data_IF_617472846545
#
_entry.id   IF_617472846545
#
_cell.length_a   1.000
_cell.length_b   1.000
_cell.length_c   1.000
_cell.angle_alpha   90.00
_cell.angle_beta   90.00
_cell.angle_gamma   90.00
#
_symmetry.space_group_name_H-M   'P 1'
#
loop_
_entity.id
_entity.type
_entity.pdbx_description
1 polymer ?
#
# COMPACT_ATOMS: atom_id res chain seq x y z
N UNK A 1 -70.97 -13.30 123.61
CA UNK A 1 -71.73 -13.80 122.20
C UNK A 1 -71.07 -13.47 120.99
N UNK A 2 -70.16 -12.41 120.51
CA UNK A 2 -69.67 -12.28 119.33
C UNK A 2 -68.80 -13.12 118.92
N UNK A 3 -67.59 -13.70 119.75
CA UNK A 3 -66.22 -14.25 119.30
C UNK A 3 -66.74 -15.73 118.18
N UNK A 4 -67.80 -16.18 118.31
CA UNK A 4 -67.90 -17.85 117.17
C UNK A 4 -68.36 -17.55 116.39
N UNK A 5 -69.21 -16.58 115.68
CA UNK A 5 -69.47 -15.77 114.39
C UNK A 5 -68.43 -15.81 113.71
N UNK A 6 -67.64 -14.93 114.02
CA UNK A 6 -66.83 -14.65 113.10
C UNK A 6 -65.36 -15.59 112.87
N UNK A 7 -65.23 -17.31 113.61
CA UNK A 7 -64.32 -17.87 112.93
C UNK A 7 -65.00 -18.86 112.17
N UNK A 8 -66.40 -18.55 112.04
CA UNK A 8 -67.08 -19.40 110.93
C UNK A 8 -66.81 -18.53 110.24
N UNK A 9 -66.93 -17.29 109.55
CA UNK A 9 -67.09 -16.73 108.67
C UNK A 9 -65.41 -16.69 108.10
N UNK A 10 -64.19 -16.89 108.39
CA UNK A 10 -63.06 -17.02 108.08
C UNK A 10 -63.08 -18.47 107.72
N UNK A 11 -63.40 -19.52 108.12
CA UNK A 11 -63.22 -20.53 107.78
C UNK A 11 -64.33 -20.84 106.23
N UNK A 12 -65.08 -20.23 106.24
CA UNK A 12 -66.15 -20.49 105.33
C UNK A 12 -65.18 -19.34 103.81
N UNK A 13 -64.65 -18.20 104.24
CA UNK A 13 -64.00 -17.58 103.33
C UNK A 13 -62.48 -18.06 102.76
N UNK A 14 -61.99 -18.75 104.00
CA UNK A 14 -60.58 -19.72 103.62
C UNK A 14 -61.07 -20.83 102.22
N UNK A 15 -61.98 -21.67 102.85
CA UNK A 15 -62.70 -22.75 101.73
C UNK A 15 -63.04 -21.91 100.97
N UNK A 16 -63.73 -20.96 100.39
CA UNK A 16 -64.09 -20.52 99.19
C UNK A 16 -62.95 -20.26 98.39
N UNK A 17 -61.77 -19.11 99.08
CA UNK A 17 -60.62 -19.35 98.42
C UNK A 17 -59.40 -20.07 98.39
N UNK A 18 -59.75 -21.36 98.99
CA UNK A 18 -59.03 -22.87 98.78
C UNK A 18 -59.41 -23.30 97.05
N UNK A 19 -60.42 -23.17 97.21
CA UNK A 19 -61.66 -23.72 96.18
C UNK A 19 -61.10 -23.25 94.20
N UNK A 20 -61.11 -21.97 94.79
CA UNK A 20 -60.94 -20.96 93.94
C UNK A 20 -59.60 -21.22 93.27
N UNK A 21 -58.59 -21.86 93.94
CA UNK A 21 -57.08 -22.28 93.66
C UNK A 21 -56.72 -22.97 92.86
N UNK A 22 -57.79 -24.26 92.94
CA UNK A 22 -58.11 -25.24 92.48
C UNK A 22 -57.84 -26.12 90.89
N UNK A 23 -58.78 -24.35 90.50
CA UNK A 23 -58.95 -24.75 88.79
C UNK A 23 -58.27 -24.38 87.56
N UNK A 24 -57.10 -23.64 88.41
CA UNK A 24 -55.90 -23.22 87.24
C UNK A 24 -54.95 -24.29 86.79
N UNK A 25 -54.85 -25.70 87.62
CA UNK A 25 -53.81 -26.15 86.98
C UNK A 25 -53.81 -27.14 85.87
N UNK A 26 -55.01 -27.60 85.57
CA UNK A 26 -55.02 -28.51 84.34
C UNK A 26 -55.56 -27.83 83.07
N UNK A 27 -54.77 -26.99 82.10
CA UNK A 27 -54.69 -26.42 80.79
C UNK A 27 -53.64 -26.98 80.50
N UNK A 28 -53.79 -28.24 79.68
CA UNK A 28 -52.80 -29.07 79.06
C UNK A 28 -53.27 -28.81 77.42
N UNK A 29 -53.26 -27.84 76.97
CA UNK A 29 -53.58 -27.94 75.62
C UNK A 29 -53.62 -29.15 74.70
N UNK A 30 -54.47 -29.88 74.29
CA UNK A 30 -54.46 -31.48 73.94
C UNK A 30 -54.22 -30.43 72.32
N UNK A 31 -53.16 -30.99 71.78
CA UNK A 31 -53.25 -30.68 69.91
C UNK A 31 -53.77 -31.64 69.59
N UNK A 32 -54.91 -31.03 68.41
CA UNK A 32 -56.07 -31.13 67.86
C UNK A 32 -55.96 -32.75 67.18
N UNK A 33 -56.60 -33.68 67.68
CA UNK A 33 -56.66 -34.84 67.28
C UNK A 33 -56.78 -34.94 65.99
N UNK A 34 -56.37 -34.89 64.89
CA UNK A 34 -56.74 -35.59 63.25
C UNK A 34 -56.88 -36.42 63.52
N UNK A 35 -58.42 -36.87 62.44
CA UNK A 35 -59.18 -37.63 62.15
C UNK A 35 -58.36 -38.57 61.16
N UNK A 36 -58.54 -40.38 61.07
CA UNK A 36 -57.87 -40.85 60.38
C UNK A 36 -58.96 -40.62 59.12
N UNK A 37 -60.16 -39.70 58.74
CA UNK A 37 -60.53 -39.31 57.60
C UNK A 37 -60.08 -38.13 57.10
N UNK A 38 -59.55 -37.31 57.78
CA UNK A 38 -58.57 -36.32 57.32
C UNK A 38 -57.00 -36.84 56.56
N UNK A 39 -56.78 -37.75 57.33
CA UNK A 39 -55.43 -38.56 56.73
C UNK A 39 -55.66 -38.80 55.89
N UNK A 40 -57.00 -39.95 54.77
CA UNK A 40 -57.07 -40.10 53.91
C UNK A 40 -57.01 -38.97 52.76
N UNK A 41 -57.96 -38.03 53.38
CA UNK A 41 -58.06 -37.01 52.31
C UNK A 41 -56.90 -35.90 51.68
N UNK A 42 -55.74 -35.98 52.61
CA UNK A 42 -54.49 -35.49 52.63
C UNK A 42 -53.98 -36.46 51.83
N UNK A 43 -53.41 -37.60 51.94
CA UNK A 43 -53.80 -38.38 51.37
C UNK A 43 -53.79 -38.93 49.88
N UNK A 44 -55.09 -38.75 49.42
CA UNK A 44 -55.76 -38.64 48.33
C UNK A 44 -55.12 -37.52 47.68
N UNK A 45 -55.07 -36.74 48.50
CA UNK A 45 -54.77 -34.79 47.34
C UNK A 45 -53.60 -35.28 47.10
N UNK A 46 -52.52 -35.60 48.11
CA UNK A 46 -50.96 -35.69 47.97
C UNK A 46 -50.66 -36.79 46.59
N UNK A 47 -51.31 -38.05 46.59
CA UNK A 47 -51.09 -38.81 45.41
C UNK A 47 -51.63 -38.62 43.77
N UNK A 48 -52.96 -37.58 44.25
CA UNK A 48 -53.45 -36.56 43.23
C UNK A 48 -52.44 -36.02 42.25
N UNK A 49 -51.95 -35.22 43.68
CA UNK A 49 -50.53 -34.00 43.20
C UNK A 49 -49.49 -34.98 42.52
N UNK A 50 -48.69 -35.74 43.00
CA UNK A 50 -47.71 -37.25 42.70
C UNK A 50 -47.74 -37.33 41.49
N UNK A 51 -49.36 -37.96 41.27
CA UNK A 51 -49.49 -38.56 39.86
C UNK A 51 -49.82 -37.17 38.68
N UNK A 52 -50.43 -35.96 39.28
CA UNK A 52 -50.15 -34.45 38.23
C UNK A 52 -48.94 -34.46 37.50
N UNK A 53 -47.87 -34.63 39.15
CA UNK A 53 -46.67 -33.95 38.71
C UNK A 53 -45.68 -35.03 37.74
N UNK A 54 -46.36 -36.19 38.15
CA UNK A 54 -45.23 -37.30 36.87
C UNK A 54 -45.65 -36.89 35.90
N UNK A 55 -46.85 -36.75 35.53
CA UNK A 55 -47.20 -36.49 34.04
C UNK A 55 -47.05 -35.06 33.23
N UNK A 56 -46.78 -33.99 34.32
CA UNK A 56 -45.86 -32.91 33.81
C UNK A 56 -44.89 -33.32 33.64
N UNK A 57 -44.29 -33.89 34.36
CA UNK A 57 -42.51 -34.41 34.14
C UNK A 57 -42.51 -35.11 32.89
N UNK A 58 -43.41 -36.14 32.40
CA UNK A 58 -43.33 -37.06 31.26
C UNK A 58 -43.68 -36.28 30.16
N UNK A 59 -44.50 -35.46 30.12
CA UNK A 59 -44.74 -34.14 29.00
C UNK A 59 -43.78 -33.29 28.50
N UNK A 60 -42.56 -32.86 29.68
CA UNK A 60 -41.54 -32.47 29.70
C UNK A 60 -40.09 -33.21 29.37
N UNK A 61 -40.26 -34.31 29.56
CA UNK A 61 -39.78 -35.35 28.90
C UNK A 61 -39.34 -35.46 27.39
N UNK A 62 -40.62 -35.94 27.29
CA UNK A 62 -40.98 -36.02 25.89
C UNK A 62 -40.86 -34.73 24.73
N UNK A 63 -41.07 -33.59 25.25
CA UNK A 63 -40.87 -32.54 24.49
C UNK A 63 -39.20 -31.88 24.20
N UNK A 64 -38.66 -32.33 25.54
CA UNK A 64 -37.17 -32.19 25.43
C UNK A 64 -36.55 -33.38 23.91
N UNK A 65 -36.73 -34.55 24.61
CA UNK A 65 -36.60 -35.64 23.47
C UNK A 65 -37.01 -34.99 21.95
N UNK A 66 -37.91 -34.61 21.73
CA UNK A 66 -37.91 -33.91 20.42
C UNK A 66 -37.46 -32.87 19.86
N UNK A 67 -36.57 -32.19 21.03
CA UNK A 67 -36.24 -30.83 20.72
C UNK A 67 -34.64 -31.55 20.50
N UNK A 68 -34.16 -32.77 21.04
CA UNK A 68 -32.85 -33.32 20.64
C UNK A 68 -32.54 -33.94 19.63
N UNK A 69 -33.91 -34.38 19.13
CA UNK A 69 -33.81 -35.14 18.24
C UNK A 69 -33.56 -34.08 17.01
N UNK A 70 -34.53 -33.26 17.16
CA UNK A 70 -34.49 -32.15 15.78
C UNK A 70 -33.18 -31.58 15.62
N UNK A 71 -32.99 -31.44 16.92
CA UNK A 71 -31.32 -30.44 16.86
C UNK A 71 -29.95 -31.33 16.54
N UNK A 72 -30.02 -32.82 16.53
CA UNK A 72 -29.08 -33.62 16.06
C UNK A 72 -29.13 -33.57 14.79
N UNK A 73 -30.72 -33.52 13.57
CA UNK A 73 -30.76 -33.92 12.80
C UNK A 73 -30.27 -32.47 11.84
N UNK A 74 -30.55 -31.50 12.65
CA UNK A 74 -29.64 -29.78 12.36
C UNK A 74 -28.51 -29.80 12.29
N UNK A 75 -27.96 -30.57 13.42
CA UNK A 75 -26.09 -30.42 13.39
C UNK A 75 -25.64 -32.07 12.19
N UNK A 76 -26.10 -32.61 12.01
CA UNK A 76 -25.72 -33.60 10.82
C UNK A 76 -26.10 -32.81 9.52
N UNK A 77 -27.03 -32.10 9.30
CA UNK A 77 -27.66 -31.30 8.14
C UNK A 77 -26.21 -30.20 7.67
N UNK A 78 -25.62 -29.49 9.01
CA UNK A 78 -24.81 -28.71 9.29
C UNK A 78 -23.79 -29.04 8.73
N UNK A 79 -23.25 -30.26 9.17
CA UNK A 79 -21.87 -30.94 9.01
C UNK A 79 -21.70 -31.61 7.28
N UNK A 80 -22.60 -32.02 6.98
CA UNK A 80 -22.62 -32.34 5.26
C UNK A 80 -22.85 -30.98 4.49
N UNK A 81 -23.27 -29.42 4.95
CA UNK A 81 -22.83 -28.72 4.43
C UNK A 81 -21.66 -28.33 4.04
N UNK A 82 -21.22 -27.91 5.42
CA UNK A 82 -19.75 -27.28 5.52
C UNK A 82 -19.07 -28.61 5.06
N UNK A 83 -19.03 -29.97 4.95
CA UNK A 83 -18.24 -30.50 3.87
C UNK A 83 -18.44 -30.62 2.56
N UNK A 84 -19.36 -30.07 2.32
CA UNK A 84 -19.81 -29.79 0.56
C UNK A 84 -19.45 -28.55 0.43
N UNK A 85 -19.56 -27.39 1.32
CA UNK A 85 -18.87 -26.13 0.84
C UNK A 85 -17.33 -26.00 0.81
N UNK A 86 -16.70 -27.15 1.73
CA UNK A 86 -15.35 -27.51 1.92
C UNK A 86 -14.69 -27.89 0.52
N UNK A 87 -15.66 -28.85 0.26
CA UNK A 87 -15.12 -29.61 -1.05
C UNK A 87 -15.31 -28.72 -2.33
N UNK A 88 -16.07 -27.55 -2.45
CA UNK A 88 -16.16 -26.56 -2.86
C UNK A 88 -15.54 -25.58 -3.38
N UNK A 89 -15.02 -25.46 -2.43
CA UNK A 89 -13.82 -24.30 -2.20
C UNK A 89 -12.49 -25.22 -2.16
N UNK A 90 -12.13 -26.15 -1.87
CA UNK A 90 -11.19 -26.88 -2.69
C UNK A 90 -11.04 -26.94 -4.35
N UNK A 91 -11.87 -28.03 -4.55
CA UNK A 91 -11.89 -27.66 -6.03
C UNK A 91 -11.73 -26.19 -6.96
N UNK A 92 -12.83 -25.47 -6.29
CA UNK A 92 -12.62 -24.11 -6.78
C UNK A 92 -10.93 -23.62 -6.93
N UNK A 93 -10.27 -23.93 -5.53
CA UNK A 93 -9.09 -23.11 -5.32
C UNK A 93 -8.04 -23.93 -6.59
N UNK A 94 -8.53 -25.20 -6.40
CA UNK A 94 -7.79 -26.04 -7.45
C UNK A 94 -7.54 -25.29 -9.20
N UNK A 95 -9.26 -25.11 -9.46
CA UNK A 95 -9.33 -24.72 -10.84
C UNK A 95 -8.40 -23.27 -11.07
N UNK A 96 -8.56 -22.24 -9.99
CA UNK A 96 -8.25 -20.91 -10.00
C UNK A 96 -6.41 -21.37 -10.07
N UNK A 97 -5.75 -21.78 -9.16
CA UNK A 97 -4.31 -22.41 -9.11
C UNK A 97 -4.25 -22.49 -10.73
N UNK A 98 -4.80 -23.78 -11.60
CA UNK A 98 -4.56 -24.38 -12.62
C UNK A 98 -4.83 -23.28 -13.81
N UNK A 99 -5.64 -22.44 -13.75
CA UNK A 99 -6.17 -21.36 -14.55
C UNK A 99 -4.40 -20.51 -14.89
N UNK A 100 -4.20 -19.96 -13.01
CA UNK A 100 -3.51 -18.78 -12.90
C UNK A 100 -1.94 -19.65 -13.45
N UNK A 101 -1.49 -20.53 -13.21
CA UNK A 101 -0.26 -21.32 -13.84
C UNK A 101 -0.46 -21.30 -15.76
N UNK A 102 -1.49 -21.95 -16.03
CA UNK A 102 -2.10 -21.72 -17.59
C UNK A 102 -1.63 -20.02 -18.17
N UNK A 103 -2.57 -19.25 -16.85
CA UNK A 103 -2.34 -17.86 -17.64
C UNK A 103 -0.79 -17.66 -17.71
N UNK A 104 0.02 -17.89 -16.79
CA UNK A 104 1.23 -17.41 -16.61
C UNK A 104 2.33 -18.10 -17.01
N UNK A 105 2.30 -19.05 -17.60
CA UNK A 105 3.10 -19.83 -19.14
C UNK A 105 2.41 -19.07 -20.78
N UNK A 106 1.39 -18.79 -20.73
CA UNK A 106 0.86 -18.39 -21.93
C UNK A 106 1.86 -16.76 -21.79
N UNK A 107 1.75 -16.20 -21.05
CA UNK A 107 2.09 -14.91 -20.80
C UNK A 107 3.78 -14.75 -20.83
N UNK A 108 4.39 -16.06 -20.19
CA UNK A 108 5.92 -16.18 -20.04
C UNK A 108 6.24 -16.46 -21.78
N UNK A 109 5.64 -17.24 -22.71
CA UNK A 109 5.97 -17.76 -24.01
C UNK A 109 5.54 -16.72 -24.47
N UNK A 110 4.22 -15.89 -24.67
CA UNK A 110 4.37 -14.43 -25.52
C UNK A 110 5.36 -13.27 -24.94
N UNK A 111 5.82 -13.12 -23.48
CA UNK A 111 6.90 -12.46 -23.19
C UNK A 111 8.05 -12.92 -24.23
N UNK A 112 8.73 -14.03 -24.12
CA UNK A 112 9.86 -14.80 -24.34
C UNK A 112 9.73 -14.43 -26.61
N UNK A 113 8.55 -14.47 -27.18
CA UNK A 113 8.39 -14.62 -28.23
C UNK A 113 8.39 -13.24 -28.55
N UNK A 114 8.09 -11.82 -27.10
CA UNK A 114 8.25 -10.82 -27.79
C UNK A 114 9.87 -10.34 -27.96
N UNK A 115 10.37 -10.68 -26.60
CA UNK A 115 11.89 -10.42 -26.26
C UNK A 115 12.68 -10.97 -27.57
N UNK A 116 12.74 -12.24 -28.31
CA UNK A 116 12.83 -12.67 -29.68
C UNK A 116 12.89 -12.05 -30.61
N UNK A 117 11.61 -11.26 -31.31
CA UNK A 117 11.01 -10.11 -32.06
C UNK A 117 11.92 -8.94 -31.76
N UNK A 118 12.17 -8.44 -30.78
CA UNK A 118 12.81 -7.53 -30.43
C UNK A 118 14.44 -7.18 -30.78
N UNK A 119 14.89 -8.54 -30.33
CA UNK A 119 16.34 -8.86 -30.24
C UNK A 119 17.01 -8.92 -32.01
N UNK A 120 16.09 -9.40 -32.48
CA UNK A 120 16.27 -9.38 -34.00
C UNK A 120 16.11 -8.32 -34.70
N UNK A 121 15.05 -7.50 -34.62
CA UNK A 121 15.32 -6.07 -34.98
C UNK A 121 16.37 -4.98 -34.45
N UNK A 122 16.75 -5.40 -33.15
CA UNK A 122 17.70 -4.72 -32.32
C UNK A 122 19.44 -4.97 -33.18
N UNK A 123 19.19 -6.20 -33.08
CA UNK A 123 20.53 -7.10 -33.65
C UNK A 123 20.82 -6.17 -35.19
N UNK A 124 19.57 -6.25 -36.07
CA UNK A 124 19.60 -5.54 -37.49
C UNK A 124 20.19 -4.23 -37.33
N UNK A 125 19.31 -2.94 -36.32
CA UNK A 125 19.79 -2.17 -36.10
C UNK A 125 21.25 -1.65 -36.19
N UNK A 126 21.40 -2.63 -34.89
CA UNK A 126 22.92 -2.41 -34.49
C UNK A 126 24.60 -3.07 -35.46
N UNK A 127 24.16 -3.91 -36.30
CA UNK A 127 24.56 -3.83 -37.19
C UNK A 127 24.98 -2.96 -38.30
N UNK A 128 23.54 -2.14 -38.81
CA UNK A 128 23.43 -1.06 -39.79
C UNK A 128 24.44 -0.21 -38.54
N UNK A 129 24.43 0.58 -37.25
CA UNK A 129 25.35 1.47 -36.65
C UNK A 129 26.46 1.00 -36.40
N UNK A 130 26.57 -0.16 -36.83
CA UNK A 130 28.15 -0.14 -36.49
C UNK A 130 29.28 -0.51 -37.97
N UNK A 131 28.36 -0.68 -39.02
CA UNK A 131 29.31 -0.51 -40.48
C UNK A 131 29.20 0.99 -40.62
N UNK A 132 27.73 2.09 -39.99
CA UNK A 132 28.11 3.31 -40.13
C UNK A 132 29.65 3.83 -39.74
N UNK A 133 29.69 3.52 -38.15
CA UNK A 133 31.25 3.65 -37.31
C UNK A 133 31.82 3.32 -38.22
N UNK A 134 32.04 1.97 -38.59
CA UNK A 134 33.47 1.23 -39.42
C UNK A 134 33.73 1.79 -40.50
N UNK A 135 32.16 2.77 -41.32
CA UNK A 135 32.56 3.88 -42.73
C UNK A 135 32.48 4.96 -42.32
N UNK A 136 32.77 5.59 -41.43
CA UNK A 136 33.11 7.14 -40.70
C UNK A 136 34.26 6.93 -40.72
N UNK A 137 34.83 5.78 -39.51
CA UNK A 137 36.39 5.55 -39.21
C UNK A 137 36.75 5.24 -41.03
N UNK A 138 36.42 4.38 -41.51
CA UNK A 138 37.22 4.03 -43.03
C UNK A 138 37.35 5.78 -43.49
N UNK A 139 36.98 6.40 -43.68
CA UNK A 139 36.60 7.83 -44.34
C UNK A 139 37.58 8.49 -43.84
N UNK A 140 37.73 9.07 -42.32
CA UNK A 140 38.38 9.91 -42.02
C UNK A 140 39.78 9.32 -41.63
N UNK A 141 40.31 7.92 -41.85
CA UNK A 141 41.55 7.33 -42.18
C UNK A 141 42.00 7.93 -43.34
N UNK A 142 41.40 7.58 -44.59
CA UNK A 142 41.56 7.70 -46.19
C UNK A 142 41.79 9.43 -45.97
N UNK A 143 40.94 10.24 -45.61
CA UNK A 143 41.43 11.96 -45.58
C UNK A 143 42.08 12.25 -45.25
N UNK A 144 42.83 11.45 -44.13
CA UNK A 144 44.13 11.62 -43.40
C UNK A 144 45.01 10.97 -44.26
N UNK A 145 44.87 10.35 -44.75
CA UNK A 145 46.13 9.44 -45.84
C UNK A 145 45.86 10.37 -47.13
N UNK A 146 45.31 10.87 -47.81
CA UNK A 146 45.02 11.63 -48.92
C UNK A 146 45.40 12.93 -48.70
N UNK A 147 45.37 13.57 -47.77
CA UNK A 147 45.92 15.04 -47.04
C UNK A 147 47.65 14.81 -46.91
N UNK A 148 48.14 13.52 -46.47
CA UNK A 148 49.57 13.37 -46.61
C UNK A 148 50.23 13.40 -47.74
N UNK A 149 49.61 12.44 -48.50
CA UNK A 149 50.06 12.41 -50.00
C UNK A 149 49.46 13.65 -50.69
N UNK A 150 49.00 14.56 -50.77
CA UNK A 150 48.55 15.51 -51.64
C UNK A 150 49.27 16.84 -51.36
N UNK A 151 49.88 16.72 -50.40
CA UNK A 151 50.93 18.22 -49.55
C UNK A 151 52.19 18.28 -50.38
N UNK A 152 52.49 16.75 -50.71
CA UNK A 152 53.96 16.65 -51.30
C UNK A 152 54.08 17.80 -52.59
N UNK A 153 53.29 17.89 -53.44
CA UNK A 153 53.36 18.54 -54.43
C UNK A 153 53.34 20.30 -53.65
N UNK A 154 52.16 20.45 -52.63
CA UNK A 154 52.09 21.98 -52.63
C UNK A 154 53.21 22.66 -51.69
N UNK A 155 54.32 21.46 -51.04
CA UNK A 155 55.62 22.52 -50.36
C UNK A 155 56.13 23.29 -51.18
N UNK A 156 56.81 22.38 -52.58
CA UNK A 156 57.11 23.11 -53.01
C UNK A 156 57.13 24.30 -54.04
N UNK A 157 55.71 24.93 -54.15
CA UNK A 157 55.04 26.26 -54.43
C UNK A 157 55.31 27.04 -53.92
N UNK A 158 54.97 26.82 -51.85
CA UNK A 158 55.54 27.91 -51.28
C UNK A 158 56.47 27.74 -51.05
N UNK A 159 57.64 26.92 -51.21
CA UNK A 159 59.11 27.65 -51.40
C UNK A 159 59.21 28.84 -52.30
N UNK A 160 59.09 28.58 -53.63
CA UNK A 160 58.58 29.46 -54.65
C UNK A 160 58.30 30.79 -54.46
N UNK A 161 56.89 30.92 -53.84
CA UNK A 161 56.27 31.93 -53.25
C UNK A 161 57.15 32.66 -52.20
N UNK A 162 57.80 32.14 -51.05
CA UNK A 162 58.21 32.82 -50.03
C UNK A 162 59.75 33.37 -50.91
N UNK A 163 60.49 32.99 -51.69
CA UNK A 163 61.59 33.60 -52.26
C UNK A 163 61.21 34.24 -52.92
N UNK A 164 59.59 34.34 -53.95
CA UNK A 164 59.82 35.80 -54.59
C UNK A 164 59.26 36.86 -53.62
N UNK A 165 58.84 36.82 -52.69
CA UNK A 165 58.25 37.99 -51.41
C UNK A 165 59.08 38.13 -50.79
N UNK A 166 60.30 37.23 -50.50
CA UNK A 166 62.11 37.99 -49.86
C UNK A 166 62.77 38.64 -50.93
N UNK A 167 62.81 38.69 -52.16
CA UNK A 167 63.30 39.63 -53.49
C UNK A 167 62.51 40.87 -53.08
N UNK A 168 61.12 40.91 -52.98
CA UNK A 168 60.30 41.71 -53.37
C UNK A 168 60.29 42.91 -51.86
N UNK A 169 60.17 42.02 -50.79
CA UNK A 169 60.93 42.68 -49.31
C UNK A 169 62.41 43.17 -49.49
N UNK A 170 63.43 42.50 -49.66
CA UNK A 170 64.98 42.85 -49.79
C UNK A 170 64.89 44.39 -49.87
N UNK A 171 65.62 45.27 -49.43
CA UNK A 171 65.99 46.71 -49.13
C UNK A 171 66.76 47.60 -50.64
N UNK A 172 66.66 46.83 -51.38
CA UNK A 172 68.00 46.80 -52.85
C UNK A 172 67.55 47.37 -53.89
N UNK A 173 65.98 48.19 -53.46
CA UNK A 173 65.35 48.79 -55.10
C UNK A 173 65.78 50.51 -54.89
N UNK A 174 66.22 50.81 -55.71
CA UNK A 174 66.84 52.18 -55.90
C UNK A 174 65.24 53.61 -55.91
N UNK A 175 64.24 52.98 -55.94
CA UNK A 175 63.06 53.72 -56.30
C UNK A 175 61.89 52.99 -54.98
N UNK A 176 62.16 54.05 -53.99
CA UNK A 176 61.59 53.23 -52.73
C UNK A 176 60.12 52.61 -52.82
N UNK A 177 60.12 51.05 -52.09
CA UNK A 177 58.49 50.10 -51.83
C UNK A 177 57.57 50.60 -52.10
N UNK A 178 56.85 49.45 -53.22
CA UNK A 178 55.49 49.54 -52.86
C UNK A 178 54.65 49.91 -51.90
N UNK A 179 54.52 48.97 -50.72
CA UNK A 179 54.22 49.15 -49.68
C UNK A 179 54.93 50.69 -48.54
N UNK A 180 55.65 51.25 -49.02
CA UNK A 180 56.05 52.47 -48.68
C UNK A 180 54.78 53.68 -48.93
N UNK A 181 55.41 53.56 -50.44
CA UNK A 181 54.08 54.26 -51.41
C UNK A 181 53.39 54.08 -50.84
N UNK A 182 52.03 52.84 -51.05
CA UNK A 182 50.95 52.64 -50.30
C UNK A 182 50.88 53.19 -48.84
N UNK A 183 51.51 52.89 -48.15
CA UNK A 183 51.43 53.81 -46.64
C UNK A 183 51.68 55.23 -46.65
N UNK A 184 52.25 55.87 -47.50
CA UNK A 184 52.55 57.15 -47.93
C UNK A 184 50.74 57.83 -48.56
N UNK A 185 50.42 57.41 -49.49
CA UNK A 185 48.80 57.74 -50.34
C UNK A 185 47.86 57.42 -49.40
N UNK A 186 47.79 56.05 -48.32
CA UNK A 186 47.07 56.48 -46.90
C UNK A 186 47.00 57.79 -46.14
N UNK A 187 48.40 57.89 -46.04
CA UNK A 187 48.57 58.63 -44.83
C UNK A 187 48.11 60.00 -45.51
N UNK A 188 48.15 60.73 -46.50
CA UNK A 188 47.97 61.74 -47.23
C UNK A 188 46.55 62.11 -47.31
N UNK A 189 45.82 61.06 -47.70
CA UNK A 189 44.05 60.76 -47.85
C UNK A 189 43.28 61.20 -46.54
N UNK A 190 44.10 60.83 -45.33
CA UNK A 190 43.44 60.37 -44.12
C UNK A 190 43.57 61.91 -43.38
N UNK A 191 44.32 63.47 -43.92
CA UNK A 191 44.31 64.52 -43.26
C UNK A 191 43.89 65.32 -43.76
N UNK A 192 43.19 65.37 -44.40
CA UNK A 192 42.16 66.60 -45.30
C UNK A 192 40.96 66.58 -44.91
N UNK A 193 40.23 65.30 -43.62
CA UNK A 193 38.94 65.03 -43.92
C UNK A 193 38.00 64.67 -42.53
N UNK A 194 37.77 65.18 -41.88
CA UNK A 194 37.67 65.38 -40.24
C UNK A 194 36.59 63.64 -40.43
N UNK A 195 35.66 64.00 -41.14
CA UNK A 195 34.84 62.75 -41.38
C UNK A 195 35.43 61.52 -41.47
N UNK A 196 36.60 61.38 -42.53
CA UNK A 196 37.14 59.87 -42.20
C UNK A 196 38.07 59.53 -41.05
N UNK A 197 38.34 60.71 -40.41
CA UNK A 197 39.41 60.19 -39.23
C UNK A 197 37.92 59.77 -38.22
N UNK A 198 36.76 60.44 -38.24
CA UNK A 198 35.65 59.16 -37.37
C UNK A 198 34.99 58.08 -38.05
N UNK A 199 34.98 58.00 -39.12
CA UNK A 199 34.82 56.47 -40.13
C UNK A 199 35.76 55.64 -39.89
N UNK A 200 36.83 55.78 -39.59
CA UNK A 200 38.13 55.01 -39.37
C UNK A 200 37.80 54.80 -37.74
N UNK A 201 38.06 55.32 -36.87
CA UNK A 201 37.91 55.57 -36.01
C UNK A 201 36.32 54.68 -35.51
N UNK A 202 35.33 54.70 -35.75
CA UNK A 202 34.13 54.06 -35.83
C UNK A 202 34.44 52.80 -36.66
N UNK A 203 34.70 52.59 -38.00
CA UNK A 203 34.89 51.45 -38.30
C UNK A 203 36.04 50.38 -37.08
N UNK A 204 36.97 50.85 -36.85
CA UNK A 204 37.97 50.43 -35.73
C UNK A 204 37.13 50.72 -34.61
N UNK A 205 36.17 50.83 -33.91
CA UNK A 205 35.39 50.70 -32.96
C UNK A 205 34.20 49.72 -33.01
N UNK A 206 33.80 49.66 -34.77
CA UNK A 206 32.49 48.27 -34.91
C UNK A 206 33.31 47.11 -35.46
N UNK A 207 34.59 46.99 -35.41
CA UNK A 207 35.30 45.71 -35.75
C UNK A 207 36.21 45.65 -34.72
N UNK A 208 36.54 46.36 -33.81
CA UNK A 208 37.15 46.10 -32.54
C UNK A 208 36.36 45.50 -31.26
N UNK A 209 35.54 44.52 -31.12
CA UNK A 209 35.61 43.33 -30.19
C UNK A 209 34.10 43.36 -29.36
N UNK A 210 33.49 42.38 -29.89
CA UNK A 210 33.10 40.82 -28.85
C UNK A 210 32.70 41.94 -27.65
N UNK A 211 31.43 41.12 -26.97
CA UNK A 211 30.67 40.09 -27.19
C UNK A 211 29.19 40.91 -26.58
N UNK A 212 27.87 40.43 -27.61
CA UNK A 212 26.55 40.04 -26.82
C UNK A 212 26.34 38.98 -27.50
N UNK A 213 26.20 37.77 -26.27
CA UNK A 213 25.55 36.22 -26.53
C UNK A 213 24.28 36.93 -25.76
N UNK A 214 22.90 37.11 -26.03
CA UNK A 214 21.61 37.23 -24.75
C UNK A 214 21.21 35.38 -24.48
N UNK A 215 22.39 35.21 -23.05
CA UNK A 215 21.72 33.95 -22.48
C UNK A 215 20.29 34.41 -22.18
N UNK A 216 19.65 33.88 -22.39
CA UNK A 216 17.90 33.40 -21.71
C UNK A 216 18.10 32.64 -20.61
N UNK A 217 18.23 33.22 -19.54
CA UNK A 217 17.14 32.28 -17.84
C UNK A 217 16.17 33.16 -17.64
#
# INVERSE_FOLDING_TARGET
MMKKHLSGLFFTALFSALMIHVDVALAVEVAPRISDREIIERLTRLEEGQQSIRREIAQRFSSIEQRFSSMEQRFLSMEQRMETMQKQTEQRMEAMQKQTEQRMEAMQKQTEQRFLSVEKRMDAQWNLTLALIMAIIGLVGFVIWDRKTALKPLERRFERIADELECDLGVASPEGSRLTRLIAALREIALDDPQLSERIREALRRHSLLEETPQRV
#
